data_IF_947953304010
#
_entry.id   IF_947953304010
#
_cell.length_a   1.000
_cell.length_b   1.000
_cell.length_c   1.000
_cell.angle_alpha   90.00
_cell.angle_beta   90.00
_cell.angle_gamma   90.00
#
_symmetry.space_group_name_H-M   'P 1'
#
loop_
_entity.id
_entity.type
_entity.pdbx_description
1 polymer ?
#
# COMPACT_ATOMS: atom_id res chain seq x y z
N UNK A 1 -8.77 -12.60 0.30
CA UNK A 1 -9.22 -10.96 1.09
C UNK A 1 -7.71 -10.45 1.55
N UNK A 2 -7.60 -9.54 1.61
CA UNK A 2 -6.48 -8.72 1.45
C UNK A 2 -6.07 -9.01 3.23
N UNK A 3 -4.21 -8.95 3.65
CA UNK A 3 -4.02 -8.37 5.09
C UNK A 3 -3.43 -7.15 5.02
N UNK A 4 -3.93 -6.22 5.86
CA UNK A 4 -3.68 -4.71 6.05
C UNK A 4 -2.96 -4.96 7.00
N UNK A 5 -2.27 -4.15 7.40
CA UNK A 5 -1.30 -3.30 8.63
C UNK A 5 -1.01 -2.05 8.72
N UNK A 6 -1.37 -1.61 9.73
CA UNK A 6 -1.05 -0.28 10.34
C UNK A 6 -0.01 -0.02 11.91
N UNK A 7 0.89 0.71 11.59
CA UNK A 7 1.53 0.67 12.98
C UNK A 7 1.85 2.60 13.07
N UNK A 8 1.97 3.05 14.53
CA UNK A 8 2.14 3.97 14.68
C UNK A 8 2.95 3.99 16.09
N UNK A 9 3.87 4.73 16.00
CA UNK A 9 4.80 5.28 17.46
C UNK A 9 5.29 6.70 17.23
N UNK A 10 5.14 6.97 18.75
CA UNK A 10 5.66 8.11 19.20
C UNK A 10 7.50 8.34 18.76
N UNK A 11 8.01 7.37 19.08
CA UNK A 11 9.49 7.63 18.43
C UNK A 11 10.06 6.57 17.34
N UNK A 12 10.98 7.79 17.06
CA UNK A 12 11.18 6.80 15.98
C UNK A 12 12.01 5.57 15.60
N UNK A 13 11.74 4.32 14.86
CA UNK A 13 11.96 2.71 14.94
C UNK A 13 12.11 2.31 13.99
N UNK A 14 12.32 0.97 14.00
CA UNK A 14 12.28 0.12 12.78
C UNK A 14 11.17 -0.63 12.43
N UNK A 15 10.25 0.50 12.37
CA UNK A 15 8.48 0.52 11.99
C UNK A 15 8.60 -0.43 11.07
N UNK A 16 9.18 -0.11 9.65
CA UNK A 16 8.78 -1.00 8.34
C UNK A 16 9.57 -2.35 8.40
N UNK A 17 10.60 -2.50 9.39
CA UNK A 17 10.59 -3.82 9.80
C UNK A 17 9.20 -4.10 10.53
N UNK A 18 8.78 -4.37 11.45
CA UNK A 18 7.99 -4.70 12.38
C UNK A 18 6.63 -4.73 11.74
N UNK A 19 6.33 -4.04 10.74
CA UNK A 19 5.44 -3.91 9.61
C UNK A 19 5.74 -4.88 8.58
N UNK A 20 6.65 -5.23 8.40
CA UNK A 20 7.06 -6.66 7.21
C UNK A 20 6.49 -7.95 7.99
N UNK A 21 6.71 -7.92 9.15
CA UNK A 21 6.84 -9.11 10.18
C UNK A 21 5.70 -9.58 10.30
N UNK A 22 4.78 -8.35 10.34
CA UNK A 22 2.95 -8.15 10.64
C UNK A 22 2.60 -9.01 9.30
N UNK A 23 3.21 -8.47 8.18
CA UNK A 23 2.48 -8.26 6.85
C UNK A 23 3.17 -9.90 6.21
N UNK A 24 3.81 -10.56 7.25
CA UNK A 24 4.14 -12.07 6.89
C UNK A 24 3.00 -12.70 7.32
N UNK A 25 2.91 -12.14 8.81
CA UNK A 25 1.47 -13.15 9.28
C UNK A 25 0.54 -12.86 8.47
N UNK A 26 0.28 -12.36 8.29
CA UNK A 26 -0.74 -12.27 7.34
C UNK A 26 -0.85 -12.37 5.86
N UNK A 27 0.22 -13.26 5.75
CA UNK A 27 0.75 -13.60 3.90
C UNK A 27 -0.58 -14.72 3.56
N UNK A 28 -1.03 -15.54 4.39
CA UNK A 28 -1.96 -16.26 3.75
C UNK A 28 -3.61 -15.78 3.62
N UNK A 29 -3.53 -14.18 3.82
CA UNK A 29 -4.58 -12.93 3.65
C UNK A 29 -4.75 -13.13 1.62
N UNK A 30 -3.31 -12.95 1.22
CA UNK A 30 -2.62 -12.06 0.09
C UNK A 30 -1.61 -12.81 -0.48
N UNK A 31 -1.31 -13.28 -1.55
CA UNK A 31 -0.01 -14.22 -1.83
C UNK A 31 0.16 -13.29 -3.20
N UNK A 32 -0.47 -12.55 -4.06
CA UNK A 32 0.05 -11.98 -5.60
C UNK A 32 0.82 -10.97 -5.14
N UNK A 33 1.33 -10.02 -4.34
CA UNK A 33 1.89 -9.27 -4.10
C UNK A 33 1.95 -8.26 -2.49
N UNK A 34 2.76 -7.58 -1.86
CA UNK A 34 3.06 -6.77 -1.21
C UNK A 34 3.77 -5.61 -0.99
N UNK A 35 3.06 -4.82 -0.25
CA UNK A 35 3.82 -3.51 -0.50
C UNK A 35 3.57 -3.02 0.73
N UNK A 36 4.70 -1.56 1.21
CA UNK A 36 5.08 -0.95 2.65
C UNK A 36 4.92 0.28 1.74
N UNK A 37 4.68 1.30 2.51
CA UNK A 37 4.59 2.81 3.08
C UNK A 37 4.98 3.43 4.27
N UNK A 38 5.77 4.08 4.37
CA UNK A 38 6.41 4.48 5.27
C UNK A 38 6.95 6.01 5.70
N UNK A 39 6.82 6.96 6.56
CA UNK A 39 7.11 8.59 6.49
C UNK A 39 8.94 8.46 6.86
N UNK A 40 9.43 9.29 5.99
CA UNK A 40 10.63 9.55 6.05
C UNK A 40 11.19 10.91 5.96
N UNK A 41 11.89 11.47 6.43
CA UNK A 41 12.09 12.70 6.40
C UNK A 41 11.13 13.85 6.16
N UNK A 42 10.13 13.89 6.15
CA UNK A 42 9.04 14.45 5.73
C UNK A 42 8.00 14.28 4.43
N UNK A 43 8.78 12.59 4.15
CA UNK A 43 8.23 11.91 2.54
C UNK A 43 7.80 10.68 3.12
N UNK A 44 6.78 10.51 2.32
CA UNK A 44 5.98 9.08 1.59
C UNK A 44 7.12 8.20 1.29
N UNK A 45 7.70 7.25 1.63
CA UNK A 45 8.19 6.24 0.99
C UNK A 45 7.57 4.97 0.45
N UNK A 46 7.59 4.66 -0.23
CA UNK A 46 6.72 3.55 -0.83
C UNK A 46 7.54 2.20 -1.70
N UNK A 47 7.50 0.93 -1.06
CA UNK A 47 8.22 -0.24 -2.03
C UNK A 47 6.59 -1.08 -2.28
N UNK A 48 6.60 -1.54 -3.05
CA UNK A 48 5.63 -2.81 -3.53
C UNK A 48 5.83 -3.75 -4.62
N UNK A 49 5.83 -4.72 -4.52
CA UNK A 49 6.26 -5.94 -5.67
C UNK A 49 5.18 -6.89 -6.09
N UNK A 50 5.10 -7.45 -7.26
CA UNK A 50 4.67 -8.82 -7.23
C UNK A 50 5.82 -10.03 -6.27
N UNK A 51 5.05 -10.80 -5.75
CA UNK A 51 5.18 -11.81 -4.94
C UNK A 51 5.03 -11.97 -3.53
N UNK A 52 5.89 -12.69 -2.84
CA UNK A 52 5.51 -12.83 -1.34
C UNK A 52 6.16 -11.64 -0.48
N UNK A 53 5.79 -11.63 0.35
CA UNK A 53 6.49 -10.54 1.67
C UNK A 53 8.22 -10.95 1.70
N UNK A 54 8.52 -11.95 1.91
CA UNK A 54 9.95 -12.63 2.78
C UNK A 54 10.89 -12.09 1.38
N UNK A 55 10.04 -11.98 0.41
CA UNK A 55 11.23 -12.59 -1.08
C UNK A 55 11.23 -10.95 -1.04
N UNK A 56 10.14 -9.37 -0.83
CA UNK A 56 10.66 -8.26 -1.04
C UNK A 56 11.25 -7.29 -0.27
N UNK A 57 10.59 -7.74 0.83
CA UNK A 57 11.17 -6.79 2.26
C UNK A 57 12.18 -8.10 3.14
N UNK A 58 13.63 -8.00 2.06
CA UNK A 58 14.84 -8.91 2.64
C UNK A 58 15.57 -8.10 3.95
N UNK A 59 16.56 -8.43 4.67
CA UNK A 59 16.84 -7.87 5.80
C UNK A 59 17.42 -6.81 4.94
N UNK A 60 18.28 -6.83 4.09
CA UNK A 60 19.06 -5.85 3.22
C UNK A 60 17.84 -4.85 2.82
N UNK A 61 16.99 -4.63 2.27
CA UNK A 61 15.98 -3.63 2.19
C UNK A 61 15.55 -3.31 2.98
N UNK A 62 15.28 -3.95 4.36
CA UNK A 62 14.92 -3.30 5.44
C UNK A 62 16.35 -2.19 6.44
N UNK A 63 16.97 -2.43 5.89
CA UNK A 63 18.29 -2.51 6.88
C UNK A 63 18.40 -1.03 7.06
N UNK A 64 18.46 -0.35 8.44
CA UNK A 64 18.54 1.08 8.49
C UNK A 64 17.34 1.68 8.27
N UNK A 65 16.13 1.33 8.17
CA UNK A 65 15.19 2.30 7.54
C UNK A 65 14.04 2.22 9.28
N UNK A 66 14.00 3.96 9.39
CA UNK A 66 13.54 4.07 10.86
C UNK A 66 12.61 5.13 10.64
N UNK A 67 11.34 4.87 11.19
CA UNK A 67 10.08 5.75 11.01
C UNK A 67 9.58 6.12 11.90
N UNK A 68 8.35 6.43 12.12
CA UNK A 68 7.43 6.74 13.05
C UNK A 68 5.92 6.05 12.61
N UNK A 69 5.74 5.89 11.35
CA UNK A 69 4.79 5.21 11.45
C UNK A 69 4.57 4.28 10.00
N UNK A 70 4.21 3.46 9.52
CA UNK A 70 4.00 2.22 8.52
C UNK A 70 2.82 2.02 7.72
N UNK A 71 1.80 2.02 6.95
CA UNK A 71 1.27 0.99 6.37
C UNK A 71 1.46 -0.04 5.37
N UNK A 72 0.78 -1.26 5.46
CA UNK A 72 1.14 -2.17 4.66
C UNK A 72 0.35 -2.84 4.33
N UNK A 73 0.44 -3.99 3.23
CA UNK A 73 -0.77 -4.62 2.26
C UNK A 73 0.01 -5.70 1.93
N UNK A 74 -0.56 -7.29 1.85
CA UNK A 74 -0.40 -8.35 0.93
C UNK A 74 -2.00 -8.49 0.36
N UNK A 75 -1.57 -8.38 -1.02
CA UNK A 75 -2.83 -8.44 -1.90
C UNK A 75 -3.13 -9.98 -2.23
N UNK A 76 -4.59 -10.54 -2.48
CA UNK A 76 -5.62 -11.31 -3.07
C UNK A 76 -6.40 -10.74 -4.47
N UNK A 77 -6.02 -11.37 -5.43
CA UNK A 77 -6.51 -10.87 -6.66
C UNK A 77 -8.13 -11.18 -6.75
N UNK A 78 -8.43 -9.85 -6.67
CA UNK A 78 -9.97 -9.62 -6.75
C UNK A 78 -10.25 -8.83 -7.97
N UNK A 79 -10.02 -7.49 -8.46
CA UNK A 79 -10.29 -6.63 -9.35
C UNK A 79 -9.55 -6.50 -10.02
N UNK A 80 -8.91 -6.16 -11.26
CA UNK A 80 -8.01 -5.31 -11.86
C UNK A 80 -6.81 -6.12 -12.52
N UNK A 81 -6.89 -7.22 -12.31
CA UNK A 81 -5.82 -8.54 -12.55
C UNK A 81 -4.10 -8.06 -12.01
N UNK A 82 -3.58 -9.18 -11.74
CA UNK A 82 -2.30 -9.26 -11.54
C UNK A 82 -1.24 -8.28 -12.00
N UNK A 83 -1.34 -6.84 -11.32
CA UNK A 83 -0.11 -5.95 -11.83
C UNK A 83 0.31 -5.60 -11.20
N UNK A 84 1.33 -5.05 -11.25
CA UNK A 84 2.02 -3.97 -10.02
C UNK A 84 1.32 -2.60 -9.62
N UNK A 85 0.77 -2.13 -10.88
CA UNK A 85 -0.05 -0.97 -10.63
C UNK A 85 -0.83 -0.94 -9.93
N UNK A 86 -1.87 -2.06 -9.53
CA UNK A 86 -2.95 -2.48 -8.52
C UNK A 86 -2.33 -3.46 -7.23
N UNK A 87 -0.94 -3.29 -6.96
CA UNK A 87 -0.42 -3.38 -5.97
C UNK A 87 -0.49 -2.42 -5.01
N UNK A 88 -0.84 -2.61 -3.64
CA UNK A 88 -1.11 -1.52 -2.50
C UNK A 88 0.15 -1.45 -1.31
N UNK A 89 0.59 -0.40 -1.07
CA UNK A 89 -0.22 0.73 -1.11
C UNK A 89 -0.41 1.72 -2.13
N UNK A 90 -1.60 2.20 -2.15
CA UNK A 90 -1.62 3.31 -3.18
C UNK A 90 -1.25 4.72 -2.85
N UNK A 91 -0.18 5.27 -3.43
CA UNK A 91 0.32 6.70 -2.62
C UNK A 91 -0.69 7.70 -3.96
N UNK A 92 -1.19 8.55 -2.98
CA UNK A 92 -1.63 9.34 -3.64
C UNK A 92 -1.44 11.26 -3.43
N UNK A 93 -0.72 11.69 -4.23
CA UNK A 93 -0.14 12.93 -4.51
C UNK A 93 -0.86 14.13 -4.69
N UNK A 94 -1.00 15.28 -4.50
CA UNK A 94 -1.52 16.63 -4.79
C UNK A 94 -0.42 17.40 -4.80
N UNK A 95 -0.84 18.48 -5.89
CA UNK A 95 -0.24 19.94 -5.79
C UNK A 95 -0.65 20.67 -4.80
N UNK A 96 0.89 21.26 -4.14
CA UNK A 96 -0.11 21.80 -2.70
C UNK A 96 -0.09 21.20 -1.31
N UNK A 97 -0.29 19.71 -1.28
CA UNK A 97 -1.04 19.11 -0.58
C UNK A 97 -0.32 18.13 0.10
N UNK A 98 -0.65 17.79 1.36
CA UNK A 98 -0.36 16.47 2.02
C UNK A 98 -0.23 15.46 1.23
N UNK A 99 1.14 14.18 0.41
CA UNK A 99 0.59 12.78 0.40
C UNK A 99 0.33 11.97 1.26
N UNK A 100 -0.95 11.19 1.21
CA UNK A 100 -1.21 10.22 1.35
C UNK A 100 -0.90 8.46 0.66
N UNK A 101 -0.81 7.74 1.88
CA UNK A 101 -0.57 6.42 1.55
C UNK A 101 -1.82 6.21 2.13
N UNK A 102 -2.50 4.74 0.96
CA UNK A 102 -3.98 4.22 1.49
C UNK A 102 -3.76 2.67 0.97
N UNK A 103 -4.44 2.11 2.10
CA UNK A 103 -4.55 0.28 2.00
C UNK A 103 -5.85 -0.06 2.02
N UNK A 104 -6.42 -0.74 1.47
CA UNK A 104 -7.76 -1.21 1.28
C UNK A 104 -8.11 -2.71 1.31
N UNK A 105 -9.01 -2.84 2.01
CA UNK A 105 -9.72 -4.51 1.53
C UNK A 105 -11.30 -4.62 1.69
N UNK A 106 -11.95 -4.42 0.75
CA UNK A 106 -12.95 -4.40 0.28
C UNK A 106 -13.22 -4.42 -1.36
N UNK A 107 -14.49 -3.64 -1.58
CA UNK A 107 -14.83 -3.94 -3.16
C UNK A 107 -15.53 -2.53 -2.99
N UNK A 108 -15.49 -1.71 -3.73
CA UNK A 108 -16.53 -0.65 -4.20
C UNK A 108 -17.84 -1.16 -5.57
N UNK A 109 -18.91 -0.95 -4.84
CA UNK A 109 -20.29 -1.51 -5.91
C UNK A 109 -20.40 -0.76 -6.91
N UNK A 110 -19.89 0.44 -6.28
CA UNK A 110 -20.44 1.39 -7.52
C UNK A 110 -19.01 2.04 -7.97
N UNK A 111 -18.09 1.58 -8.07
CA UNK A 111 -17.06 1.47 -8.78
C UNK A 111 -16.48 2.57 -10.15
N UNK A 112 -17.31 1.61 -11.04
CA UNK A 112 -17.50 2.08 -12.48
C UNK A 112 -17.86 3.44 -12.54
N UNK A 113 -19.26 4.01 -11.81
CA UNK A 113 -19.51 5.10 -11.92
C UNK A 113 -18.70 6.51 -11.31
N UNK A 114 -18.25 6.00 -10.23
CA UNK A 114 -17.30 6.52 -8.99
C UNK A 114 -16.27 6.97 -10.22
N UNK A 115 -15.62 6.39 -10.64
CA UNK A 115 -14.56 6.13 -11.38
C UNK A 115 -14.56 7.00 -12.59
N UNK A 116 -16.05 7.36 -13.25
CA UNK A 116 -16.51 8.14 -14.45
C UNK A 116 -16.70 9.30 -13.71
N UNK A 117 -17.19 9.68 -12.76
CA UNK A 117 -17.20 10.48 -11.93
C UNK A 117 -16.16 11.61 -11.76
N UNK A 118 -14.74 11.20 -11.38
CA UNK A 118 -13.65 11.30 -10.67
C UNK A 118 -12.62 11.89 -12.55
N UNK A 119 -12.97 11.04 -13.71
CA UNK A 119 -12.35 11.22 -14.72
C UNK A 119 -13.41 12.59 -15.31
N UNK A 120 -14.22 12.62 -15.31
CA UNK A 120 -14.89 14.02 -15.06
C UNK A 120 -14.80 15.17 -14.64
N UNK A 121 -14.38 15.04 -13.10
CA UNK A 121 -13.66 16.30 -12.44
C UNK A 121 -12.14 16.17 -13.01
N UNK A 122 -11.61 15.64 -13.88
CA UNK A 122 -10.06 15.52 -14.45
C UNK A 122 -8.86 15.14 -13.65
N UNK A 123 -9.80 14.11 -12.32
CA UNK A 123 -8.66 13.02 -11.47
C UNK A 123 -8.59 11.59 -12.18
N UNK A 124 -7.76 11.51 -12.54
CA UNK A 124 -7.18 10.27 -12.99
C UNK A 124 -6.73 9.07 -12.32
N UNK A 125 -7.23 7.64 -12.14
CA UNK A 125 -6.79 7.18 -11.22
C UNK A 125 -5.26 5.98 -11.31
N UNK A 126 -4.70 5.70 -11.47
CA UNK A 126 -3.35 5.22 -12.05
C UNK A 126 -3.50 3.45 -12.17
N UNK A 127 -4.46 3.34 -11.05
CA UNK A 127 -4.53 1.58 -11.59
C UNK A 127 -6.11 1.28 -11.42
N UNK A 128 -6.34 -0.04 -12.00
CA UNK A 128 -7.71 -0.71 -11.95
C UNK A 128 -8.39 -1.13 -10.43
N UNK A 129 -7.46 -0.94 -9.37
CA UNK A 129 -8.15 -1.27 -8.16
C UNK A 129 -8.74 -0.01 -7.45
N UNK A 130 -10.37 -0.80 -7.12
CA UNK A 130 -10.91 0.53 -7.11
C UNK A 130 -10.46 1.18 -5.56
N UNK A 131 -9.91 0.40 -4.78
CA UNK A 131 -9.32 1.12 -3.39
C UNK A 131 -8.29 2.61 -3.37
N UNK A 132 -8.46 2.66 -4.76
CA UNK A 132 -7.55 3.44 -5.05
C UNK A 132 -8.31 4.80 -5.39
N UNK A 133 -9.90 4.64 -5.98
CA UNK A 133 -10.66 5.90 -5.15
C UNK A 133 -11.29 6.15 -4.56
#
# INVERSE_FOLDING_TARGET
MCGIVGIFTRQRRDIPEQASLALFAEQHRGQESCGLAWAENGRIRLLKAMGLVKEVFTTDVLAGLHSHCAVGHVRYPTQGGATLENAQPHLVETLNRPRYALTSNGDLINYASLREELNRNHVYLSSRNDGEA
#
